data_IF_900226210806
#
_entry.id   IF_900226210806
#
_cell.length_a   1.000
_cell.length_b   1.000
_cell.length_c   1.000
_cell.angle_alpha   90.00
_cell.angle_beta   90.00
_cell.angle_gamma   90.00
#
_symmetry.space_group_name_H-M   'P 1'
#
loop_
_entity.id
_entity.type
_entity.pdbx_description
1 polymer ?
#
# COMPACT_ATOMS: atom_id res chain seq x y z
N UNK A 1 -28.61 -27.58 -14.93
CA UNK A 1 -27.41 -25.96 -14.28
C UNK A 1 -26.69 -25.85 -15.30
N UNK A 2 -26.51 -25.11 -16.51
CA UNK A 2 -25.48 -24.76 -17.22
C UNK A 2 -24.76 -24.18 -17.10
N UNK A 3 -23.43 -25.42 -16.86
CA UNK A 3 -22.14 -24.84 -16.89
C UNK A 3 -21.43 -23.95 -17.79
N UNK A 4 -21.59 -22.27 -17.66
CA UNK A 4 -21.05 -21.84 -18.30
C UNK A 4 -19.28 -22.15 -18.70
N UNK A 5 -19.32 -22.41 -19.99
CA UNK A 5 -18.10 -23.58 -20.54
C UNK A 5 -17.64 -21.63 -20.74
N UNK A 6 -16.30 -21.39 -20.57
CA UNK A 6 -15.66 -19.55 -21.21
C UNK A 6 -14.82 -20.37 -22.41
N UNK A 7 -14.87 -21.20 -23.57
CA UNK A 7 -14.16 -21.47 -23.80
C UNK A 7 -13.40 -20.08 -24.84
N UNK A 8 -12.16 -20.55 -24.59
CA UNK A 8 -11.13 -19.27 -25.15
C UNK A 8 -11.07 -18.10 -24.28
N UNK A 9 -11.35 -17.64 -23.07
CA UNK A 9 -10.79 -16.97 -22.29
C UNK A 9 -11.10 -15.23 -23.41
N UNK A 10 -12.11 -15.67 -24.01
CA UNK A 10 -12.21 -13.98 -24.81
C UNK A 10 -13.39 -12.94 -24.20
N UNK A 11 -14.29 -12.82 -22.69
CA UNK A 11 -14.50 -12.17 -22.13
C UNK A 11 -13.69 -11.54 -21.08
N UNK A 12 -13.07 -10.14 -20.58
CA UNK A 12 -12.43 -9.47 -20.18
C UNK A 12 -13.03 -9.52 -18.87
N UNK A 13 -12.32 -10.51 -17.58
CA UNK A 13 -12.68 -10.15 -16.50
C UNK A 13 -12.29 -8.63 -16.30
N UNK A 14 -12.90 -8.48 -15.57
CA UNK A 14 -12.89 -6.40 -14.94
C UNK A 14 -13.01 -6.71 -13.41
N UNK A 15 -12.24 -6.58 -12.56
CA UNK A 15 -12.81 -6.47 -11.30
C UNK A 15 -11.75 -5.68 -10.72
N UNK A 16 -12.93 -4.37 -9.78
CA UNK A 16 -12.31 -3.48 -8.95
C UNK A 16 -12.20 -3.91 -7.66
N UNK A 17 -10.65 -3.45 -7.83
CA UNK A 17 -9.97 -4.11 -6.29
C UNK A 17 -9.70 -3.17 -5.26
N UNK A 18 -10.30 -1.96 -5.49
CA UNK A 18 -9.98 -1.13 -4.41
C UNK A 18 -10.62 -1.23 -3.04
N UNK A 19 -11.67 -1.86 -2.60
CA UNK A 19 -11.98 -2.32 -1.51
C UNK A 19 -11.14 -3.75 -0.97
N UNK A 20 -10.37 -4.47 -1.73
CA UNK A 20 -9.16 -4.71 -1.11
C UNK A 20 -7.99 -4.19 -1.20
N UNK A 21 -7.95 -3.13 -1.90
CA UNK A 21 -6.50 -2.67 -1.30
C UNK A 21 -6.63 -1.80 -0.21
N UNK A 22 -7.65 -1.38 0.11
CA UNK A 22 -8.05 -0.83 1.27
C UNK A 22 -7.47 -1.69 2.57
N UNK A 23 -8.26 -2.87 2.52
CA UNK A 23 -7.99 -3.71 3.77
C UNK A 23 -6.90 -4.32 3.58
N UNK A 24 -5.94 -4.72 2.73
CA UNK A 24 -4.67 -5.09 2.24
C UNK A 24 -3.54 -3.89 2.96
N UNK A 25 -3.50 -2.71 2.49
CA UNK A 25 -2.85 -1.81 2.86
C UNK A 25 -3.11 -1.08 4.61
N UNK A 26 -4.13 -1.27 4.62
CA UNK A 26 -4.28 -1.43 6.56
C UNK A 26 -3.81 -2.55 7.04
N UNK A 27 -3.65 -3.76 6.53
CA UNK A 27 -2.74 -4.97 7.26
C UNK A 27 -1.63 -4.83 7.20
N UNK A 28 -1.31 -4.51 5.77
CA UNK A 28 0.20 -4.54 5.93
C UNK A 28 0.90 -3.01 6.46
N UNK A 29 0.71 -1.93 6.45
CA UNK A 29 1.53 -0.80 6.50
C UNK A 29 0.91 -0.06 7.85
N UNK A 30 -0.21 -0.99 8.53
CA UNK A 30 -0.66 -0.93 10.26
C UNK A 30 0.20 -1.88 10.74
N UNK A 31 0.94 -0.46 11.81
CA UNK A 31 2.02 -1.26 13.07
C UNK A 31 3.52 -1.09 12.14
N UNK A 32 3.41 -0.13 11.08
CA UNK A 32 4.84 -0.06 10.27
C UNK A 32 5.69 0.82 11.81
N UNK A 33 6.14 0.53 12.22
CA UNK A 33 7.11 1.37 13.04
C UNK A 33 8.57 1.09 12.88
N UNK A 34 9.81 2.55 13.30
CA UNK A 34 10.76 2.67 12.98
C UNK A 34 11.11 2.87 14.85
N UNK A 35 12.04 2.28 15.28
CA UNK A 35 12.83 2.62 16.37
C UNK A 35 13.97 2.43 16.50
N UNK A 36 15.32 3.15 17.19
CA UNK A 36 16.22 3.20 17.68
C UNK A 36 16.23 3.66 19.41
N UNK A 37 17.27 3.90 19.90
CA UNK A 37 17.73 4.45 21.28
C UNK A 37 17.28 5.61 21.64
N UNK A 38 16.97 6.81 20.66
CA UNK A 38 16.48 8.12 20.96
C UNK A 38 15.03 8.59 20.51
N UNK A 39 14.16 7.60 19.54
CA UNK A 39 13.45 8.04 19.16
C UNK A 39 12.22 6.91 18.68
N UNK A 40 10.95 6.62 18.75
CA UNK A 40 10.41 6.05 18.06
C UNK A 40 9.24 6.59 17.06
N UNK A 41 8.98 5.85 15.71
CA UNK A 41 8.03 6.69 14.73
C UNK A 41 6.85 5.29 14.74
N UNK A 42 5.79 5.19 14.47
CA UNK A 42 5.12 4.45 14.76
C UNK A 42 3.65 5.18 13.03
N UNK A 43 3.29 4.44 12.23
CA UNK A 43 2.40 4.43 11.72
C UNK A 43 0.90 3.93 12.05
N UNK A 44 0.28 4.83 12.76
CA UNK A 44 -0.98 4.57 13.69
C UNK A 44 -1.97 3.80 12.94
N UNK A 45 -2.48 4.60 12.18
CA UNK A 45 -3.46 4.45 11.21
C UNK A 45 -3.59 5.13 9.27
N UNK A 46 -3.81 4.02 8.66
CA UNK A 46 -4.36 4.65 7.32
C UNK A 46 -5.75 4.77 7.20
N UNK A 47 -5.61 6.36 7.13
CA UNK A 47 -6.73 7.48 7.01
C UNK A 47 -7.52 7.32 5.66
N UNK A 48 -6.75 7.16 4.53
CA UNK A 48 -7.74 7.31 3.09
C UNK A 48 -6.67 6.09 2.38
N UNK A 49 -7.32 5.63 1.70
CA UNK A 49 -6.96 4.94 0.52
C UNK A 49 -8.06 5.57 -0.91
N UNK A 50 -7.93 6.58 -1.74
CA UNK A 50 -8.86 6.46 -2.73
C UNK A 50 -7.61 6.96 -4.24
N UNK A 51 -8.62 6.45 -5.30
CA UNK A 51 -8.16 5.97 -6.69
C UNK A 51 -8.97 4.56 -7.22
N UNK A 52 -8.20 4.86 -8.32
CA UNK A 52 -8.84 3.19 -9.06
C UNK A 52 -8.09 2.45 -8.90
N UNK A 53 -8.11 1.17 -9.00
CA UNK A 53 -7.61 -0.34 -8.63
C UNK A 53 -8.34 -1.45 -9.05
N UNK A 54 -7.76 -2.16 -10.45
CA UNK A 54 -8.36 -2.76 -11.02
C UNK A 54 -7.20 -4.25 -11.40
N UNK A 55 -8.04 -5.40 -11.41
CA UNK A 55 -7.63 -6.39 -11.65
C UNK A 55 -7.72 -7.04 -13.35
N UNK A 56 -7.09 -7.35 -13.96
CA UNK A 56 -8.07 -7.94 -15.43
C UNK A 56 -6.97 -9.65 -15.42
N UNK A 57 -8.00 -10.50 -16.20
CA UNK A 57 -7.29 -11.40 -16.78
C UNK A 57 -8.01 -11.90 -18.15
N UNK A 58 -6.18 -11.75 -18.86
CA UNK A 58 -6.73 -12.35 -19.98
C UNK A 58 -5.71 -13.31 -20.93
N UNK A 59 -6.07 -14.29 -21.29
CA UNK A 59 -5.31 -15.08 -21.80
C UNK A 59 -4.78 -15.95 -20.68
N UNK A 60 -4.93 -16.02 -19.43
CA UNK A 60 -4.80 -16.98 -18.49
C UNK A 60 -3.58 -15.96 -18.06
N UNK A 61 -3.31 -14.94 -18.13
CA UNK A 61 -2.46 -13.41 -17.39
C UNK A 61 -2.98 -12.66 -17.11
N UNK A 62 -2.97 -12.73 -15.32
CA UNK A 62 -3.38 -11.42 -14.34
C UNK A 62 -2.44 -10.16 -15.10
N UNK A 63 -3.16 -8.78 -15.04
CA UNK A 63 -2.65 -7.54 -14.98
C UNK A 63 -3.17 -6.68 -14.25
N UNK A 64 -2.65 -5.82 -13.39
CA UNK A 64 -3.28 -4.59 -12.34
C UNK A 64 -2.73 -3.41 -12.95
N UNK A 65 -3.85 -2.39 -12.92
CA UNK A 65 -3.50 -1.20 -12.60
C UNK A 65 -4.15 -0.57 -12.03
N UNK A 66 -3.62 0.13 -11.19
CA UNK A 66 -3.82 1.14 -10.31
C UNK A 66 -3.31 2.03 -10.12
N UNK A 67 -3.76 3.32 -9.81
CA UNK A 67 -3.41 5.27 -9.53
C UNK A 67 -4.36 5.03 -8.05
N UNK A 68 -3.48 5.34 -6.74
CA UNK A 68 -4.11 5.40 -5.49
C UNK A 68 -3.30 6.54 -4.55
N UNK A 69 -4.01 7.63 -4.43
CA UNK A 69 -3.47 8.13 -3.36
C UNK A 69 -3.89 7.55 -2.05
N UNK A 70 -2.90 7.76 -1.10
CA UNK A 70 -2.73 7.37 -0.11
C UNK A 70 -2.71 8.16 1.11
N UNK A 71 -3.20 8.57 2.28
CA UNK A 71 -3.06 9.10 3.36
C UNK A 71 -2.65 8.26 5.07
N UNK A 72 -2.33 8.54 5.50
CA UNK A 72 -1.10 7.94 6.82
C UNK A 72 -1.30 8.84 8.17
N UNK A 73 -1.92 8.55 9.23
CA UNK A 73 -1.67 9.17 10.22
C UNK A 73 -0.67 8.51 11.44
N UNK A 74 0.08 9.16 11.84
CA UNK A 74 1.59 8.81 12.14
C UNK A 74 1.68 9.44 13.67
N UNK A 75 2.80 8.66 14.89
CA UNK A 75 3.20 10.23 16.10
C UNK A 75 4.48 9.69 15.78
N UNK A 76 5.47 10.21 16.31
CA UNK A 76 6.92 10.03 17.27
C UNK A 76 7.08 10.11 18.67
N UNK A 77 7.40 9.17 19.34
CA UNK A 77 8.13 10.07 20.45
C UNK A 77 9.32 9.77 20.63
N UNK A 78 9.94 10.67 21.48
CA UNK A 78 11.33 10.51 21.73
C UNK A 78 11.38 10.11 23.21
N UNK A 79 12.44 9.10 23.23
CA UNK A 79 12.45 7.99 23.76
C UNK A 79 13.16 8.04 25.80
N UNK A 80 14.10 9.54 25.46
CA UNK A 80 15.03 9.87 26.57
C UNK A 80 14.16 11.22 26.93
N UNK A 81 12.85 11.78 26.60
CA UNK A 81 12.61 12.70 27.00
C UNK A 81 10.77 12.81 27.45
N UNK A 82 10.58 13.21 28.81
CA UNK A 82 9.49 13.29 28.97
C UNK A 82 8.25 14.11 27.99
N UNK A 83 8.40 13.94 26.95
CA UNK A 83 7.84 15.17 25.86
C UNK A 83 6.57 14.29 25.64
N UNK A 84 5.38 15.10 25.22
CA UNK A 84 4.01 14.57 24.08
C UNK A 84 4.50 13.83 22.78
N UNK A 85 3.65 12.84 22.54
CA UNK A 85 3.90 12.20 21.23
C UNK A 85 3.53 13.24 20.03
N UNK A 86 4.20 13.20 19.19
CA UNK A 86 4.29 14.61 18.02
C UNK A 86 3.55 13.63 17.07
N UNK A 87 2.20 13.96 16.99
CA UNK A 87 1.34 13.27 15.70
C UNK A 87 1.81 14.19 14.43
N UNK A 88 1.90 13.30 13.64
CA UNK A 88 1.96 14.21 11.41
C UNK A 88 1.17 13.41 10.98
N UNK A 89 0.63 13.94 9.39
CA UNK A 89 0.13 13.02 8.70
C UNK A 89 1.72 12.91 7.62
N UNK A 90 1.28 11.70 6.91
CA UNK A 90 2.32 11.19 5.73
C UNK A 90 0.61 11.04 4.85
N UNK A 91 1.45 11.74 3.42
CA UNK A 91 0.21 11.86 2.18
C UNK A 91 1.43 11.44 1.29
N UNK A 92 1.07 10.18 0.34
CA UNK A 92 1.41 9.81 -0.67
C UNK A 92 0.06 10.27 -2.30
N UNK A 93 0.79 11.59 -2.78
CA UNK A 93 -0.56 11.61 -4.06
C UNK A 93 -0.32 10.82 -4.71
N UNK A 94 0.44 10.41 -5.40
CA UNK A 94 0.13 9.64 -6.60
C UNK A 94 1.29 8.17 -6.02
N UNK A 95 0.38 7.10 -6.38
CA UNK A 95 0.67 5.43 -5.74
C UNK A 95 0.42 4.75 -7.24
N UNK A 96 1.45 4.49 -7.97
CA UNK A 96 0.99 4.36 -9.75
C UNK A 96 1.60 3.05 -10.01
N UNK A 97 0.81 2.23 -10.98
CA UNK A 97 1.86 0.70 -10.93
C UNK A 97 2.71 1.11 -12.39
N UNK A 98 2.93 2.40 -12.64
CA UNK A 98 4.31 2.21 -13.80
C UNK A 98 4.56 3.40 -12.92
N UNK A 99 5.01 3.41 -12.07
CA UNK A 99 6.02 4.24 -11.26
C UNK A 99 7.47 3.40 -10.87
N UNK A 100 8.25 4.65 -10.88
CA UNK A 100 9.50 3.81 -10.34
C UNK A 100 9.90 4.11 -9.02
N UNK A 101 9.93 2.87 -8.51
CA UNK A 101 9.98 2.70 -6.50
C UNK A 101 10.91 3.71 -5.97
N UNK A 102 11.54 4.83 -6.53
CA UNK A 102 12.31 5.78 -6.32
C UNK A 102 11.67 7.49 -6.06
N UNK A 103 10.55 7.19 -7.35
CA UNK A 103 9.76 8.36 -7.61
C UNK A 103 8.54 8.67 -7.16
N UNK A 104 8.04 7.90 -5.63
CA UNK A 104 7.37 8.41 -4.83
C UNK A 104 7.64 9.22 -3.69
N UNK A 105 7.04 10.62 -4.05
CA UNK A 105 6.85 11.71 -3.00
C UNK A 105 6.15 11.86 -2.17
N UNK A 106 6.61 11.63 -0.77
CA UNK A 106 5.77 11.62 0.07
C UNK A 106 5.65 13.21 1.22
N UNK A 107 4.57 13.42 1.08
CA UNK A 107 4.10 14.93 1.65
C UNK A 107 4.06 14.78 3.32
N UNK A 108 4.62 15.35 3.82
CA UNK A 108 5.24 14.90 5.85
C UNK A 108 4.43 16.30 6.16
N UNK A 109 3.11 16.01 6.52
CA UNK A 109 2.46 17.66 7.55
C UNK A 109 2.42 17.23 8.99
N UNK A 110 3.16 18.16 9.93
CA UNK A 110 2.95 18.57 10.91
C UNK A 110 4.47 18.34 11.42
N UNK A 111 5.06 19.03 12.61
CA UNK A 111 6.26 19.01 13.08
C UNK A 111 7.50 20.01 12.37
N UNK A 112 8.32 20.06 13.28
CA UNK A 112 9.29 21.58 12.28
C UNK A 112 10.61 20.30 11.44
N UNK A 113 11.33 21.15 10.83
CA UNK A 113 11.94 20.86 9.67
C UNK A 113 12.63 19.84 10.30
N UNK A 114 13.50 19.53 11.25
CA UNK A 114 14.32 18.73 11.77
C UNK A 114 13.40 16.93 12.02
N UNK A 115 12.39 16.98 12.44
CA UNK A 115 11.45 16.28 12.76
C UNK A 115 11.38 15.32 11.21
N UNK A 116 10.26 16.27 10.32
CA UNK A 116 10.31 15.88 8.70
C UNK A 116 11.94 15.09 7.98
N UNK A 117 12.85 15.72 8.63
CA UNK A 117 14.01 14.78 8.22
C UNK A 117 14.17 13.75 8.55
N UNK A 118 14.05 13.53 10.17
CA UNK A 118 13.61 12.09 10.58
C UNK A 118 12.97 11.24 9.86
N UNK A 119 12.25 11.75 9.79
CA UNK A 119 10.69 10.98 8.77
C UNK A 119 11.61 9.82 7.69
N UNK A 120 12.04 11.41 6.96
CA UNK A 120 12.28 11.06 5.80
C UNK A 120 13.30 10.35 5.72
N UNK A 121 14.21 10.35 6.24
CA UNK A 121 15.43 9.37 6.61
C UNK A 121 15.38 7.77 7.34
N UNK A 122 14.26 7.73 7.61
CA UNK A 122 14.48 6.61 8.99
C UNK A 122 13.10 5.63 8.35
N UNK A 123 11.90 6.33 8.22
CA UNK A 123 10.40 5.73 8.32
C UNK A 123 10.44 5.76 6.61
N UNK A 124 10.13 6.76 5.93
CA UNK A 124 9.90 6.29 4.93
C UNK A 124 10.43 5.17 3.96
N UNK A 125 11.50 4.98 4.06
CA UNK A 125 12.10 4.07 3.11
C UNK A 125 11.15 2.59 3.56
N UNK A 126 11.12 2.35 5.11
CA UNK A 126 10.49 1.26 5.13
C UNK A 126 8.67 1.25 4.76
N UNK A 127 8.17 2.26 4.89
CA UNK A 127 6.80 2.26 4.04
C UNK A 127 6.86 2.34 2.66
N UNK A 128 7.87 2.82 2.19
CA UNK A 128 8.03 2.52 1.05
C UNK A 128 8.19 1.13 0.35
N UNK A 129 9.18 0.71 1.06
CA UNK A 129 9.76 -1.62 0.69
C UNK A 129 8.41 -1.90 1.12
N UNK A 130 7.29 -1.52 2.20
CA UNK A 130 6.04 -2.08 2.26
C UNK A 130 5.19 -2.04 0.77
N UNK A 131 5.40 -0.47 -0.03
CA UNK A 131 4.20 -0.27 -0.64
C UNK A 131 4.97 -1.11 -2.14
N UNK A 132 5.89 -1.38 -2.35
CA UNK A 132 6.88 -2.37 -3.30
C UNK A 132 6.42 -3.48 -3.44
N UNK A 133 5.64 -4.03 -2.50
CA UNK A 133 5.05 -5.36 -2.26
C UNK A 133 3.33 -5.45 -2.90
N UNK A 134 3.20 -4.33 -2.65
CA UNK A 134 1.14 -4.37 -3.13
C UNK A 134 1.23 -4.90 -4.22
N UNK A 135 1.83 -4.00 -5.37
CA UNK A 135 1.41 -4.60 -6.90
C UNK A 135 1.90 -6.42 -7.35
N UNK A 136 3.19 -7.23 -6.92
CA UNK A 136 2.88 -8.09 -6.40
C UNK A 136 1.82 -9.11 -5.92
N UNK A 137 1.56 -8.50 -4.64
CA UNK A 137 0.82 -9.13 -3.62
C UNK A 137 -0.48 -9.22 -4.51
N UNK A 138 -1.10 -7.95 -5.25
CA UNK A 138 -2.55 -7.83 -5.62
C UNK A 138 -2.52 -8.75 -6.79
N UNK A 139 -1.37 -9.18 -7.82
CA UNK A 139 -1.41 -9.68 -9.01
C UNK A 139 -1.51 -11.16 -8.65
N UNK A 140 -0.63 -11.60 -7.31
CA UNK A 140 -0.94 -13.08 -6.67
C UNK A 140 -2.46 -13.51 -6.48
N UNK A 141 -2.77 -12.39 -5.21
CA UNK A 141 -4.39 -12.80 -4.68
C UNK A 141 -5.27 -13.00 -5.76
N UNK A 142 -5.22 -12.27 -6.87
CA UNK A 142 -6.67 -12.40 -7.78
C UNK A 142 -5.77 -13.05 -9.47
N UNK A 143 -4.62 -13.75 -8.66
CA UNK A 143 -4.32 -14.93 -10.09
C UNK A 143 -4.84 -15.79 -9.45
N UNK A 144 -5.82 -16.23 -10.35
CA UNK A 144 -6.43 -17.45 -10.69
C UNK A 144 -5.75 -18.69 -11.37
N UNK A 145 -4.63 -18.83 -10.79
CA UNK A 145 -3.83 -20.09 -10.90
C UNK A 145 -4.57 -21.04 -11.12
N UNK A 146 -5.07 -21.77 -12.38
CA UNK A 146 -5.66 -22.85 -12.46
C UNK A 146 -6.11 -23.83 -11.12
N UNK A 147 -6.73 -23.51 -10.65
CA UNK A 147 -7.78 -25.05 -9.16
C UNK A 147 -8.87 -25.75 -10.35
N UNK A 148 -8.24 -26.51 -11.11
CA UNK A 148 -8.45 -27.58 -11.68
C UNK A 148 -7.45 -28.56 -11.08
N UNK A 149 -7.82 -28.96 -9.59
CA UNK A 149 -7.47 -30.42 -9.40
C UNK A 149 -8.54 -30.43 -8.03
N UNK A 150 -9.75 -31.87 -8.59
CA UNK A 150 -9.46 -33.32 -9.63
C UNK A 150 -10.90 -33.29 -8.75
N UNK A 151 -11.66 -33.39 -9.60
CA UNK A 151 -12.55 -34.94 -9.79
C UNK A 151 -13.74 -35.16 -11.21
#
# INVERSE_FOLDING_TARGET
MGIVHNPNNWHWLDKNCLPWSKTYLEEKLGNTEFKNDKFQVILTKVSSVTGDCDVTQRKGQTRCIFDLQLEFESKLSFLEEEDEDINFTILLPEFGHDQDEDDYDFIITGGNAELKKIIRDNFIPLVRAKLLQFQGDLIKEHDQSVKHNTD
#
